data_IF_918927621656
#
_entry.id   IF_918927621656
#
_cell.length_a   1.000
_cell.length_b   1.000
_cell.length_c   1.000
_cell.angle_alpha   90.00
_cell.angle_beta   90.00
_cell.angle_gamma   90.00
#
_symmetry.space_group_name_H-M   'P 1'
#
loop_
_entity.id
_entity.type
_entity.pdbx_description
1 polymer ?
#
# COMPACT_ATOMS: atom_id res chain seq x y z
N UNK A 1 29.13 -1.65 12.38
CA UNK A 1 28.44 -3.01 12.21
C UNK A 1 27.51 -3.02 11.12
N UNK A 2 27.69 -2.50 10.17
CA UNK A 2 26.83 -2.52 8.53
C UNK A 2 25.38 -3.93 8.82
N UNK A 3 24.66 -3.31 8.70
CA UNK A 3 23.40 -4.12 8.89
C UNK A 3 23.44 -4.45 7.56
N UNK A 4 23.36 -6.12 7.39
CA UNK A 4 23.01 -6.68 5.40
C UNK A 4 21.49 -6.50 5.17
N UNK A 5 21.35 -6.31 3.41
CA UNK A 5 20.23 -5.56 3.12
C UNK A 5 19.67 -7.21 3.22
N UNK A 6 18.47 -6.71 3.97
CA UNK A 6 17.39 -7.82 3.78
C UNK A 6 17.46 -8.51 1.91
N UNK A 7 18.05 -7.65 1.10
CA UNK A 7 17.88 -8.94 -0.09
C UNK A 7 19.17 -8.06 -0.72
N UNK A 8 20.42 -9.03 -0.63
CA UNK A 8 21.84 -8.74 -1.07
C UNK A 8 21.54 -8.68 -2.91
N UNK A 9 22.27 -7.45 -3.28
CA UNK A 9 22.60 -6.90 -4.98
C UNK A 9 24.34 -8.01 -5.15
N UNK A 10 24.22 -8.21 -6.55
CA UNK A 10 25.26 -8.42 -6.96
C UNK A 10 26.95 -7.84 -6.93
N UNK A 11 26.63 -6.70 -5.82
CA UNK A 11 27.55 -5.92 -5.32
C UNK A 11 27.87 -5.97 -3.60
N UNK A 12 29.17 -6.29 -2.90
CA UNK A 12 28.96 -5.91 -1.58
C UNK A 12 28.48 -4.88 -0.89
N UNK A 13 27.56 -4.74 -0.31
CA UNK A 13 26.83 -3.49 0.73
C UNK A 13 26.26 -2.69 -0.82
N UNK A 14 25.86 -3.10 -1.40
CA UNK A 14 24.28 -2.77 -2.42
C UNK A 14 23.16 -3.25 -2.39
N UNK A 15 22.28 -2.73 -2.23
CA UNK A 15 20.59 -3.59 -2.28
C UNK A 15 20.64 -4.07 -3.55
N UNK A 16 19.93 -5.40 -4.08
CA UNK A 16 19.20 -5.41 -5.59
C UNK A 16 18.90 -3.90 -5.61
N UNK A 17 19.07 -4.18 -7.10
CA UNK A 17 17.82 -2.95 -7.97
C UNK A 17 16.37 -3.46 -7.40
N UNK A 18 15.35 -2.74 -7.84
CA UNK A 18 14.24 -2.92 -7.97
C UNK A 18 13.83 -3.47 -8.70
N UNK A 19 14.33 -3.19 -10.52
CA UNK A 19 14.74 -3.99 -12.05
C UNK A 19 15.07 -5.61 -11.73
N UNK A 20 16.30 -5.76 -11.38
CA UNK A 20 16.85 -7.23 -10.89
C UNK A 20 15.71 -7.86 -10.39
N UNK A 21 15.01 -7.38 -8.90
CA UNK A 21 13.95 -8.03 -7.71
C UNK A 21 12.57 -8.31 -9.27
N UNK A 22 12.73 -7.19 -9.80
CA UNK A 22 11.52 -7.54 -11.02
C UNK A 22 11.68 -8.55 -11.46
N UNK A 23 13.12 -8.50 -12.36
CA UNK A 23 13.03 -9.31 -13.31
C UNK A 23 12.85 -10.85 -12.58
N UNK A 24 13.79 -11.29 -11.86
CA UNK A 24 13.42 -12.54 -10.62
C UNK A 24 11.88 -12.86 -10.22
N UNK A 25 11.75 -12.03 -10.04
CA UNK A 25 9.93 -12.73 -9.43
C UNK A 25 8.97 -13.27 -10.74
N UNK A 26 9.28 -12.26 -12.60
CA UNK A 26 8.83 -12.70 -13.58
C UNK A 26 9.24 -13.39 -14.13
N UNK A 27 10.69 -14.01 -13.69
CA UNK A 27 11.01 -15.55 -13.95
C UNK A 27 10.21 -16.46 -13.05
N UNK A 28 9.67 -16.61 -12.72
CA UNK A 28 9.07 -17.12 -11.25
C UNK A 28 7.37 -17.18 -11.75
N UNK A 29 7.12 -16.62 -12.70
CA UNK A 29 5.69 -16.02 -13.10
C UNK A 29 4.76 -15.17 -12.26
N UNK A 30 5.63 -14.45 -12.04
CA UNK A 30 4.95 -13.03 -10.70
C UNK A 30 4.89 -12.02 -11.00
N UNK A 31 3.62 -11.36 -11.95
CA UNK A 31 3.96 -10.15 -12.27
C UNK A 31 3.43 -9.33 -11.50
N UNK A 32 4.39 -8.38 -10.91
CA UNK A 32 4.57 -7.74 -9.95
C UNK A 32 3.31 -6.24 -10.18
N UNK A 33 3.10 -5.96 -11.04
CA UNK A 33 2.51 -4.99 -11.57
C UNK A 33 0.31 -5.46 -11.03
N UNK A 34 0.53 -6.74 -11.75
CA UNK A 34 -0.66 -7.30 -11.70
C UNK A 34 -1.20 -7.64 -10.12
N UNK A 35 0.15 -8.58 -9.69
CA UNK A 35 -0.13 -9.14 -8.27
C UNK A 35 -0.43 -8.18 -7.12
N UNK A 36 0.59 -6.69 -7.19
CA UNK A 36 0.29 -5.60 -6.59
C UNK A 36 -1.16 -4.63 -6.55
N UNK A 37 -1.90 -5.02 -8.15
CA UNK A 37 -2.85 -4.48 -8.78
C UNK A 37 -4.18 -5.27 -7.73
N UNK A 38 -4.11 -7.04 -7.39
CA UNK A 38 -4.99 -7.56 -7.02
C UNK A 38 -4.42 -7.57 -5.00
N UNK A 39 -3.66 -6.90 -4.86
CA UNK A 39 -3.55 -7.27 -3.47
C UNK A 39 -3.79 -6.12 -3.12
N UNK A 40 -3.52 -4.82 -3.83
CA UNK A 40 -4.57 -3.28 -3.55
C UNK A 40 -5.96 -3.38 -3.35
N UNK A 41 -6.41 -4.17 -4.94
CA UNK A 41 -8.28 -4.35 -4.93
C UNK A 41 -8.69 -5.51 -3.61
N UNK A 42 -8.06 -6.40 -2.95
CA UNK A 42 -8.57 -6.86 -1.87
C UNK A 42 -8.31 -6.03 -0.77
N UNK A 43 -7.05 -5.14 -0.57
CA UNK A 43 -7.41 -4.24 0.95
C UNK A 43 -7.92 -3.21 0.76
N UNK A 44 -8.36 -2.23 -0.59
CA UNK A 44 -9.43 -1.33 -0.78
C UNK A 44 -10.73 -2.17 -0.79
N UNK A 45 -11.38 -3.36 -0.55
CA UNK A 45 -12.61 -3.56 0.02
C UNK A 45 -12.98 -4.39 1.30
N UNK A 46 -11.52 -4.12 1.93
CA UNK A 46 -11.45 -4.45 3.46
C UNK A 46 -11.27 -2.79 4.05
N UNK A 47 -11.04 -2.07 3.43
CA UNK A 47 -10.07 -1.07 4.00
C UNK A 47 -11.12 0.56 3.44
N UNK A 48 -11.04 1.00 4.30
CA UNK A 48 -11.78 2.67 3.99
C UNK A 48 -10.55 3.29 3.32
N UNK A 49 -10.62 4.24 2.09
CA UNK A 49 -9.71 4.52 1.20
C UNK A 49 -8.61 5.41 2.10
N UNK A 50 -9.15 6.37 3.47
CA UNK A 50 -8.17 7.11 4.10
C UNK A 50 -7.37 6.60 4.97
N UNK A 51 -7.37 4.81 5.60
CA UNK A 51 -6.91 4.30 5.83
C UNK A 51 -5.87 3.48 5.18
N UNK A 52 -6.05 3.36 3.72
CA UNK A 52 -5.48 2.82 2.85
C UNK A 52 -4.33 3.54 2.25
N UNK A 53 -4.87 4.80 2.48
CA UNK A 53 -3.78 5.88 1.63
C UNK A 53 -2.62 5.79 2.76
N UNK A 54 -3.25 6.17 4.33
CA UNK A 54 -2.26 6.11 5.51
C UNK A 54 -1.74 4.94 5.26
N UNK A 55 -1.47 3.62 5.08
CA UNK A 55 -0.99 2.72 5.10
C UNK A 55 -0.12 1.93 4.30
N UNK A 56 -0.49 2.90 3.15
CA UNK A 56 0.03 2.90 1.86
C UNK A 56 1.09 3.98 1.38
N UNK A 57 1.20 4.84 2.17
CA UNK A 57 1.53 5.94 1.85
C UNK A 57 0.66 6.51 1.01
N UNK A 58 -0.03 6.40 -0.28
CA UNK A 58 -0.25 7.14 -1.59
C UNK A 58 -1.32 8.36 -1.39
N UNK A 59 -1.91 8.93 -1.94
CA UNK A 59 -2.40 10.12 -2.16
C UNK A 59 -3.97 9.44 -2.22
N UNK A 60 -5.00 10.56 -1.08
CA UNK A 60 -6.37 10.22 -0.95
C UNK A 60 -7.20 9.80 -1.92
N UNK A 61 -6.83 10.66 -3.20
CA UNK A 61 -7.36 10.69 -4.12
C UNK A 61 -7.54 9.36 -4.98
N UNK A 62 -6.22 8.69 -5.32
CA UNK A 62 -5.93 7.63 -4.97
C UNK A 62 -6.65 6.33 -4.31
N UNK A 63 -6.38 6.27 -3.60
CA UNK A 63 -7.15 5.07 -2.67
C UNK A 63 -8.62 5.44 -2.70
N UNK A 64 -9.41 6.70 -3.02
CA UNK A 64 -10.81 7.05 -3.09
C UNK A 64 -11.02 5.80 -4.55
N UNK A 65 -9.91 6.29 -5.65
CA UNK A 65 -10.26 5.38 -6.75
C UNK A 65 -10.04 4.13 -6.45
N UNK A 66 -9.35 3.63 -6.22
CA UNK A 66 -9.20 2.13 -5.82
C UNK A 66 -10.43 1.50 -4.62
N UNK A 67 -10.75 2.30 -3.78
CA UNK A 67 -12.08 1.81 -3.33
C UNK A 67 -13.37 1.94 -3.83
N UNK A 68 -13.26 2.97 -5.17
CA UNK A 68 -14.67 2.59 -5.85
C UNK A 68 -14.45 1.58 -6.81
N UNK A 69 -13.24 1.08 -7.19
CA UNK A 69 -12.97 0.32 -8.45
C UNK A 69 -13.29 -1.15 -7.46
N UNK A 70 -13.02 -0.99 -5.95
CA UNK A 70 -13.09 -2.13 -5.43
C UNK A 70 -14.63 -3.00 -4.60
N UNK A 71 -15.63 -1.91 -4.75
CA UNK A 71 -17.19 -1.67 -4.61
C UNK A 71 -17.23 -2.10 -2.95
N UNK A 72 -16.28 -1.25 -2.21
CA UNK A 72 -16.35 -1.79 -0.95
C UNK A 72 -17.63 -1.16 -0.08
N UNK A 73 -18.73 -1.34 0.20
CA UNK A 73 -19.30 -0.22 0.73
C UNK A 73 -19.36 -0.18 2.62
N UNK A 74 -18.45 1.04 2.72
CA UNK A 74 -17.98 1.88 3.67
C UNK A 74 -18.73 2.65 4.76
N UNK A 75 -20.02 2.55 4.71
CA UNK A 75 -21.25 3.43 5.29
C UNK A 75 -20.77 3.66 6.77
N UNK A 76 -20.24 2.82 7.47
CA UNK A 76 -19.89 2.48 8.70
C UNK A 76 -18.62 3.19 9.32
N UNK A 77 -17.44 3.52 8.37
CA UNK A 77 -16.37 3.98 8.37
C UNK A 77 -17.01 5.70 8.58
N UNK A 78 -17.35 5.82 7.52
CA UNK A 78 -17.70 7.50 7.27
C UNK A 78 -18.94 7.87 8.41
N UNK A 79 -19.70 7.26 9.00
CA UNK A 79 -20.45 7.34 10.47
C UNK A 79 -19.27 7.25 11.45
N UNK A 80 -18.21 6.61 11.51
CA UNK A 80 -17.51 6.87 13.09
C UNK A 80 -16.59 8.10 12.51
N UNK A 81 -16.33 8.10 11.74
CA UNK A 81 -15.95 9.40 11.06
C UNK A 81 -15.98 11.30 11.49
N UNK A 82 -17.29 11.01 11.14
CA UNK A 82 -18.20 12.35 11.55
C UNK A 82 -18.34 12.04 13.08
N UNK A 83 -18.75 11.06 13.46
CA UNK A 83 -18.47 11.07 15.21
C UNK A 83 -16.98 11.46 15.81
N UNK A 84 -16.22 11.34 15.32
CA UNK A 84 -15.17 11.84 15.85
C UNK A 84 -14.90 13.36 16.23
N UNK A 85 -14.48 13.46 17.81
CA UNK A 85 -14.61 14.67 17.86
C UNK A 85 -13.17 15.46 17.01
N UNK A 86 -13.02 16.21 16.62
CA UNK A 86 -11.96 17.21 16.11
C UNK A 86 -10.87 16.88 17.71
N UNK A 87 -9.94 16.03 17.72
CA UNK A 87 -8.97 16.82 18.37
C UNK A 87 -8.22 18.46 18.35
N UNK A 88 -9.29 19.40 19.09
CA UNK A 88 -8.16 20.77 18.95
C UNK A 88 -7.15 20.66 19.84
N UNK A 89 -6.23 20.97 18.94
CA UNK A 89 -5.06 21.44 19.46
C UNK A 89 -4.67 22.17 20.55
N UNK A 90 -4.57 21.99 21.79
CA UNK A 90 -4.60 23.45 22.85
C UNK A 90 -3.16 23.95 22.68
N UNK A 91 -3.24 25.32 21.97
CA UNK A 91 -2.12 26.26 22.14
C UNK A 91 -1.07 26.42 23.37
#
# INVERSE_FOLDING_TARGET
MDAPWLFPGGQPGRPISAWAIGERLRKLGIRLADARSTALFQLATELPAAILARTLGIHISVAVKWQRAAAGDWGAYAVEISRRPKTQEPT
#
